data_IF_332044203291
#
_entry.id   IF_332044203291
#
_cell.length_a   1.000
_cell.length_b   1.000
_cell.length_c   1.000
_cell.angle_alpha   90.00
_cell.angle_beta   90.00
_cell.angle_gamma   90.00
#
_symmetry.space_group_name_H-M   'P 1'
#
loop_
_entity.id
_entity.type
_entity.pdbx_description
1 polymer ?
#
# COMPACT_ATOMS: atom_id res chain seq x y z
N UNK A 1 -9.78 25.40 -4.56
CA UNK A 1 -8.31 25.53 -3.54
C UNK A 1 -8.37 24.33 -3.10
N UNK A 2 -9.29 24.35 -2.16
CA UNK A 2 -9.23 23.16 -1.10
C UNK A 2 -8.49 21.59 -1.63
N UNK A 3 -9.06 21.09 -2.76
CA UNK A 3 -8.36 20.03 -3.41
C UNK A 3 -6.63 20.25 -3.54
N UNK A 4 -6.04 21.36 -3.89
CA UNK A 4 -4.84 21.60 -4.06
C UNK A 4 -4.21 21.36 -2.85
N UNK A 5 -4.90 22.14 -1.42
CA UNK A 5 -4.46 22.10 0.15
C UNK A 5 -4.26 20.67 0.95
N UNK A 6 -5.30 19.67 0.11
CA UNK A 6 -5.17 18.90 1.12
C UNK A 6 -4.30 17.85 0.44
N UNK A 7 -4.46 18.00 -0.91
CA UNK A 7 -3.17 16.91 -1.40
C UNK A 7 -1.74 17.31 -0.51
N UNK A 8 -1.15 18.69 -0.57
CA UNK A 8 0.02 18.80 -0.46
C UNK A 8 -0.50 18.78 0.98
N UNK A 9 -0.84 18.29 2.05
CA UNK A 9 -1.39 17.92 3.47
C UNK A 9 -0.85 16.72 3.23
N UNK A 10 -1.79 15.88 2.67
CA UNK A 10 -1.45 14.48 2.45
C UNK A 10 -0.11 13.78 2.09
N UNK A 11 0.68 14.51 1.11
CA UNK A 11 1.70 13.93 0.74
C UNK A 11 3.12 14.85 1.85
N UNK A 12 2.72 15.85 2.55
CA UNK A 12 3.58 16.08 4.04
C UNK A 12 3.80 15.13 4.66
N UNK A 13 2.66 14.78 4.92
CA UNK A 13 2.03 13.76 6.08
C UNK A 13 3.01 12.32 6.35
N UNK A 14 2.65 11.70 4.92
CA UNK A 14 3.19 10.79 4.20
C UNK A 14 4.67 10.67 4.26
N UNK A 15 5.68 11.32 3.93
CA UNK A 15 6.81 11.86 3.76
C UNK A 15 7.61 12.29 5.07
N UNK A 16 6.44 12.68 6.09
CA UNK A 16 7.39 13.01 7.51
C UNK A 16 7.11 11.77 8.21
N UNK A 17 5.91 10.80 7.81
CA UNK A 17 6.06 9.27 8.75
C UNK A 17 7.19 8.47 7.84
N UNK A 18 7.37 8.89 6.54
CA UNK A 18 8.50 7.60 5.84
C UNK A 18 10.03 8.07 6.79
N UNK A 19 10.36 9.61 6.64
CA UNK A 19 11.14 10.19 7.48
C UNK A 19 11.64 9.84 8.64
N UNK A 20 10.45 10.14 9.75
CA UNK A 20 10.61 9.01 10.58
C UNK A 20 10.99 7.77 10.76
N UNK A 21 10.44 6.86 10.04
CA UNK A 21 10.62 6.01 10.45
C UNK A 21 12.24 5.22 9.89
N UNK A 22 12.31 5.74 8.76
CA UNK A 22 14.06 6.24 8.02
C UNK A 22 15.04 6.68 9.47
N UNK A 23 14.17 7.53 9.87
CA UNK A 23 15.65 7.92 11.05
C UNK A 23 15.83 6.78 12.39
N UNK A 24 14.36 6.26 12.79
CA UNK A 24 14.56 5.13 14.06
C UNK A 24 15.32 4.09 13.23
N UNK A 25 14.50 3.71 12.21
CA UNK A 25 15.65 2.18 10.89
C UNK A 25 16.95 2.51 11.16
N UNK A 26 17.42 3.43 10.70
CA UNK A 26 18.51 4.04 10.45
C UNK A 26 19.22 4.15 11.96
N UNK A 27 18.96 4.57 13.15
CA UNK A 27 19.27 4.58 14.41
C UNK A 27 19.63 3.57 15.41
N UNK A 28 18.30 2.59 14.58
CA UNK A 28 18.76 1.19 15.38
C UNK A 28 19.91 0.26 14.48
N UNK A 29 20.14 0.75 12.99
CA UNK A 29 21.11 0.08 12.16
C UNK A 29 22.46 0.89 12.96
N UNK A 30 22.83 1.87 13.32
CA UNK A 30 23.67 2.16 13.97
C UNK A 30 24.22 1.78 15.21
N UNK A 31 22.97 1.44 16.18
CA UNK A 31 23.13 1.29 17.52
C UNK A 31 23.80 -0.28 17.17
N UNK A 32 23.17 -1.19 16.43
CA UNK A 32 23.72 -2.77 16.08
C UNK A 32 24.84 -2.37 15.63
N UNK A 33 25.47 -1.94 14.69
CA UNK A 33 26.96 -1.56 14.17
C UNK A 33 27.98 -1.54 15.37
N UNK A 34 27.23 -0.02 16.38
CA UNK A 34 28.34 0.33 17.04
C UNK A 34 28.57 -0.99 17.91
N UNK A 35 27.62 -1.24 18.94
CA UNK A 35 27.60 -2.42 19.31
C UNK A 35 28.40 -3.78 19.30
N UNK A 36 28.16 -4.13 17.67
CA UNK A 36 28.39 -5.08 16.99
C UNK A 36 30.52 -5.21 17.10
N UNK A 37 30.75 -3.62 16.62
CA UNK A 37 32.21 -3.39 17.00
C UNK A 37 33.20 -3.14 17.90
N UNK A 38 32.02 -2.62 19.17
CA UNK A 38 32.41 -2.73 20.69
C UNK A 38 32.72 -4.50 20.89
N UNK A 39 31.68 -4.97 20.75
CA UNK A 39 31.91 -6.49 21.20
C UNK A 39 32.46 -7.44 20.53
N UNK A 40 33.11 -6.93 19.32
CA UNK A 40 33.64 -8.12 18.82
C UNK A 40 32.78 -9.07 18.24
N UNK A 41 31.17 -8.70 18.20
CA UNK A 41 30.37 -9.79 17.51
C UNK A 41 30.08 -9.96 16.39
N UNK A 42 30.96 -10.57 15.35
CA UNK A 42 30.35 -10.44 14.22
C UNK A 42 29.06 -10.65 13.65
N UNK A 43 27.98 -11.90 14.49
CA UNK A 43 26.42 -12.17 13.97
C UNK A 43 25.79 -10.48 14.55
N UNK A 44 26.03 -9.42 15.77
CA UNK A 44 25.54 -8.08 15.95
C UNK A 44 26.20 -7.19 14.52
N UNK A 45 27.21 -7.31 14.10
CA UNK A 45 27.86 -6.16 12.77
C UNK A 45 26.79 -6.98 11.66
N UNK A 46 26.93 -8.07 11.41
CA UNK A 46 25.74 -8.70 10.02
C UNK A 46 24.61 -8.09 10.65
N UNK A 47 24.04 -8.36 11.61
CA UNK A 47 22.63 -8.10 11.94
C UNK A 47 22.39 -6.41 12.00
N UNK A 48 23.66 -5.54 11.92
CA UNK A 48 23.44 -4.40 11.98
C UNK A 48 23.43 -3.82 10.29
N UNK A 49 24.71 -3.83 9.52
CA UNK A 49 24.57 -4.68 8.18
C UNK A 49 22.80 -4.62 7.16
N UNK A 50 22.46 -5.35 7.90
CA UNK A 50 21.25 -6.19 7.27
C UNK A 50 20.29 -5.04 7.38
N UNK A 51 19.83 -4.99 8.66
CA UNK A 51 19.25 -3.47 9.66
C UNK A 51 19.53 -2.00 8.08
N UNK A 52 20.90 -1.94 7.92
CA UNK A 52 21.20 -1.04 7.33
C UNK A 52 20.74 -1.11 5.42
N UNK A 53 20.74 -2.16 5.28
CA UNK A 53 20.20 -2.79 4.07
C UNK A 53 18.11 -2.42 3.77
N UNK A 54 17.73 -2.94 5.32
CA UNK A 54 16.54 -2.89 5.41
C UNK A 54 16.21 -1.16 5.45
N UNK A 55 17.23 -0.39 5.49
CA UNK A 55 16.32 1.01 5.69
C UNK A 55 16.37 1.73 4.16
N UNK A 56 17.40 1.23 3.21
CA UNK A 56 16.66 1.25 2.44
C UNK A 56 15.77 1.04 1.35
N UNK A 57 15.04 0.19 1.99
CA UNK A 57 13.37 0.70 1.50
C UNK A 57 12.45 1.51 1.56
N UNK A 58 13.10 2.19 2.86
CA UNK A 58 12.40 3.71 3.57
C UNK A 58 12.55 4.74 2.29
N UNK A 59 13.83 4.49 1.72
CA UNK A 59 14.75 5.42 0.86
C UNK A 59 13.87 5.17 -0.60
N UNK A 60 13.94 4.42 -0.76
CA UNK A 60 12.74 3.78 -2.35
C UNK A 60 11.07 4.79 -2.07
N UNK A 61 10.71 3.85 -0.59
CA UNK A 61 9.55 4.66 -0.17
C UNK A 61 9.65 6.08 -0.82
N UNK A 62 10.28 6.83 -0.17
CA UNK A 62 10.95 8.67 0.07
C UNK A 62 10.98 8.75 -1.80
N UNK A 63 11.89 8.27 -1.98
CA UNK A 63 11.92 8.28 -3.48
C UNK A 63 10.25 8.45 -4.71
N UNK A 64 9.70 7.02 -4.29
CA UNK A 64 8.46 7.09 -4.78
C UNK A 64 7.35 7.56 -4.72
N UNK A 65 7.59 8.51 -3.27
CA UNK A 65 6.32 9.73 -2.77
C UNK A 65 6.85 10.81 -3.61
N UNK A 66 7.90 11.35 -3.63
CA UNK A 66 8.48 12.15 -4.41
C UNK A 66 8.19 12.66 -6.16
N UNK A 67 8.20 11.24 -6.44
CA UNK A 67 7.60 11.23 -7.78
C UNK A 67 6.42 11.11 -7.60
N UNK A 68 5.47 10.37 -7.19
CA UNK A 68 4.11 10.74 -7.03
C UNK A 68 3.51 11.53 -6.63
N UNK A 69 4.26 12.94 -5.92
CA UNK A 69 3.62 14.28 -5.78
C UNK A 69 3.65 15.16 -6.51
N UNK A 70 4.28 14.77 -7.62
CA UNK A 70 4.84 15.40 -8.78
C UNK A 70 3.29 15.97 -9.38
N UNK A 71 2.99 17.34 -9.72
CA UNK A 71 1.60 18.04 -10.60
C UNK A 71 1.38 16.92 -11.97
N UNK A 72 0.42 16.85 -12.45
CA UNK A 72 0.26 16.18 -14.26
C UNK A 72 1.64 17.14 -14.75
N UNK A 73 2.01 16.47 -15.94
CA UNK A 73 2.22 17.36 -17.01
C UNK A 73 2.11 16.59 -17.93
N UNK A 74 2.57 16.84 -19.27
CA UNK A 74 2.22 16.88 -21.02
C UNK A 74 2.32 15.09 -21.10
N UNK A 75 3.82 14.19 -20.36
CA UNK A 75 3.64 13.03 -20.50
C UNK A 75 2.31 12.18 -19.56
N UNK A 76 2.06 13.09 -18.26
CA UNK A 76 1.06 12.02 -17.59
C UNK A 76 -0.04 13.05 -17.06
N UNK A 77 -1.22 13.56 -18.05
CA UNK A 77 -1.98 14.65 -17.93
C UNK A 77 -2.81 13.79 -16.46
N UNK A 78 -2.79 12.80 -15.77
CA UNK A 78 -3.21 12.45 -14.78
C UNK A 78 -2.50 12.70 -13.50
N UNK A 79 -1.52 13.02 -13.71
CA UNK A 79 -0.19 13.13 -12.55
C UNK A 79 0.40 11.77 -12.28
N UNK A 80 1.00 12.10 -11.10
CA UNK A 80 1.65 10.46 -10.92
C UNK A 80 1.77 9.86 -10.13
N UNK A 81 0.33 10.19 -9.26
CA UNK A 81 -0.02 9.20 -8.27
C UNK A 81 -0.04 7.68 -8.41
N UNK A 82 -0.19 7.19 -9.45
CA UNK A 82 0.22 5.85 -10.18
C UNK A 82 1.54 5.23 -9.73
N UNK A 83 2.97 6.04 -9.40
CA UNK A 83 4.08 5.66 -8.96
C UNK A 83 3.93 5.38 -7.29
N UNK A 84 2.89 5.33 -6.33
CA UNK A 84 2.65 4.75 -5.04
C UNK A 84 2.99 3.23 -5.31
N UNK A 85 2.11 3.55 -6.33
CA UNK A 85 1.18 1.48 -6.40
C UNK A 85 2.80 0.74 -7.38
N UNK A 86 3.18 1.68 -8.01
CA UNK A 86 4.69 1.09 -8.79
C UNK A 86 5.76 0.96 -7.78
N UNK A 87 6.16 1.55 -6.53
CA UNK A 87 6.91 1.61 -5.34
C UNK A 87 6.35 0.81 -4.58
N UNK A 88 5.10 0.34 -4.14
CA UNK A 88 4.66 -0.80 -3.26
C UNK A 88 4.79 -1.82 -4.14
N UNK A 89 5.55 -2.26 -5.17
CA UNK A 89 5.83 -3.19 -5.72
C UNK A 89 7.26 -3.87 -5.70
N UNK A 90 7.98 -2.62 -5.80
CA UNK A 90 9.26 -2.65 -5.52
C UNK A 90 9.67 -3.10 -3.97
N UNK A 91 9.06 -2.89 -2.68
CA UNK A 91 8.84 -3.31 -1.94
C UNK A 91 8.38 -4.87 -1.73
N UNK A 92 7.18 -5.03 -2.18
CA UNK A 92 7.10 -6.16 -2.33
C UNK A 92 7.70 -7.74 -3.10
N UNK A 93 8.81 -6.96 -3.79
CA UNK A 93 9.82 -7.46 -4.48
C UNK A 93 11.18 -7.83 -3.37
N UNK A 94 11.40 -6.84 -2.39
CA UNK A 94 12.70 -6.92 -1.28
C UNK A 94 11.89 -7.99 -0.55
N UNK A 95 10.74 -7.95 -0.31
CA UNK A 95 10.14 -9.47 0.81
C UNK A 95 9.91 -10.09 0.20
N UNK A 96 9.71 -10.85 -1.34
CA UNK A 96 10.10 -11.68 -2.04
C UNK A 96 11.35 -12.46 -2.02
N UNK A 97 12.55 -11.69 -1.93
CA UNK A 97 13.63 -11.66 -1.80
C UNK A 97 14.17 -12.13 -0.10
N UNK A 98 13.54 -11.45 0.14
CA UNK A 98 13.73 -11.59 2.00
C UNK A 98 13.23 -13.29 2.39
N UNK A 99 12.01 -13.77 1.65
CA UNK A 99 11.15 -14.83 1.24
C UNK A 99 12.65 -16.42 1.36
N UNK A 100 12.88 -15.84 -0.38
CA UNK A 100 13.71 -16.94 -0.65
C UNK A 100 15.08 -16.85 0.32
N UNK A 101 15.54 -15.97 0.66
CA UNK A 101 16.97 -15.95 1.71
C UNK A 101 15.97 -16.83 3.09
N UNK A 102 15.15 -16.70 3.62
CA UNK A 102 14.71 -17.38 4.74
C UNK A 102 14.83 -19.31 4.26
N UNK A 103 14.14 -19.20 3.04
CA UNK A 103 13.87 -20.76 2.72
C UNK A 103 15.27 -21.05 2.33
N UNK A 104 16.29 -20.55 2.19
CA UNK A 104 17.74 -21.10 1.99
C UNK A 104 18.29 -21.41 3.21
N UNK A 105 18.14 -20.22 4.05
CA UNK A 105 18.84 -20.56 5.62
C UNK A 105 18.62 -21.66 6.26
N UNK A 106 17.26 -21.86 6.04
CA UNK A 106 16.31 -23.00 6.64
C UNK A 106 16.30 -24.34 6.30
N UNK A 107 16.64 -24.45 4.69
CA UNK A 107 17.39 -25.47 4.04
C UNK A 107 18.69 -25.91 4.31
N UNK A 108 19.76 -25.43 4.77
CA UNK A 108 20.95 -25.08 4.90
C UNK A 108 21.20 -25.80 6.62
N UNK A 109 20.13 -25.19 7.32
CA UNK A 109 20.33 -25.88 8.92
C UNK A 109 18.93 -27.41 9.16
N UNK A 110 18.52 -27.52 7.88
CA UNK A 110 17.70 -28.78 8.16
C UNK A 110 18.99 -29.81 7.66
N UNK A 111 19.89 -29.33 6.57
CA UNK A 111 21.41 -30.91 6.52
C UNK A 111 22.27 -30.54 7.54
N UNK A 112 22.68 -29.18 7.54
CA UNK A 112 24.18 -29.08 8.28
C UNK A 112 23.66 -29.19 10.03
N UNK A 113 22.65 -28.90 10.48
CA UNK A 113 22.49 -29.06 11.78
C UNK A 113 23.26 -27.96 12.60
N UNK A 114 23.35 -26.72 11.55
CA UNK A 114 24.53 -25.66 12.49
C UNK A 114 23.32 -25.00 13.15
N UNK A 115 23.81 -25.01 14.37
CA UNK A 115 23.11 -24.03 15.47
C UNK A 115 23.96 -22.31 15.37
N UNK A 116 22.58 -21.55 15.34
CA UNK A 116 23.30 -19.96 15.64
C UNK A 116 23.93 -20.12 16.71
N UNK A 117 24.93 -19.06 17.13
CA UNK A 117 25.79 -18.46 18.34
C UNK A 117 25.07 -17.72 18.50
N UNK A 118 23.99 -17.65 20.11
CA UNK A 118 23.54 -16.43 20.43
C UNK A 118 24.22 -16.35 21.22
N UNK A 119 25.00 -14.80 21.92
CA UNK A 119 25.44 -14.56 23.08
C UNK A 119 23.92 -13.70 23.69
N UNK A 120 24.28 -13.27 25.23
CA UNK A 120 22.99 -12.85 25.97
C UNK A 120 23.10 -11.28 25.60
N UNK A 121 24.05 -10.67 24.73
CA UNK A 121 23.86 -8.92 24.07
C UNK A 121 22.92 -9.50 23.08
N UNK A 122 23.07 -10.69 22.01
CA UNK A 122 23.11 -10.83 20.71
C UNK A 122 21.36 -10.23 21.12
N UNK A 123 20.97 -11.66 22.10
CA UNK A 123 19.50 -11.80 22.43
C UNK A 123 19.04 -10.55 23.04
N UNK A 124 19.52 -9.72 24.06
CA UNK A 124 19.00 -8.22 24.25
C UNK A 124 18.79 -7.44 22.96
N UNK A 125 20.13 -7.08 22.11
CA UNK A 125 19.86 -6.12 21.19
C UNK A 125 18.79 -6.88 20.02
N UNK A 126 18.76 -7.89 19.79
CA UNK A 126 17.40 -8.90 18.65
C UNK A 126 15.77 -8.65 19.87
N UNK A 127 16.18 -8.66 21.31
CA UNK A 127 14.89 -8.51 21.76
C UNK A 127 14.14 -7.02 22.04
N UNK A 128 15.08 -5.94 21.53
CA UNK A 128 14.77 -4.38 21.62
C UNK A 128 14.48 -4.20 20.37
N UNK A 129 15.63 -4.72 19.34
CA UNK A 129 14.55 -4.47 17.51
C UNK A 129 13.39 -5.12 17.48
N UNK A 130 13.38 -6.29 18.47
CA UNK A 130 11.83 -6.64 17.89
C UNK A 130 10.55 -5.92 18.25
N UNK A 131 11.22 -5.01 19.82
CA UNK A 131 9.99 -4.15 20.12
C UNK A 131 9.72 -2.94 19.33
N UNK A 132 11.02 -2.63 18.76
CA UNK A 132 10.66 -1.07 18.13
C UNK A 132 10.49 -1.54 16.37
N UNK A 133 10.60 -2.72 15.74
CA UNK A 133 9.69 -2.98 14.91
C UNK A 133 8.19 -3.23 15.06
N UNK A 134 8.03 -4.00 16.05
CA UNK A 134 6.53 -3.71 16.58
C UNK A 134 6.22 -2.59 16.30
N UNK A 135 6.02 -1.82 17.14
CA UNK A 135 5.77 -0.21 17.50
C UNK A 135 5.88 0.67 16.27
N UNK A 136 6.58 0.75 15.30
CA UNK A 136 6.87 1.10 13.87
C UNK A 136 6.37 0.66 12.90
N UNK A 137 6.37 -0.57 12.61
CA UNK A 137 5.00 -1.32 11.59
C UNK A 137 3.84 -0.94 11.98
N UNK A 138 3.51 -1.16 13.51
CA UNK A 138 1.98 -0.76 13.99
C UNK A 138 1.34 0.65 13.50
N UNK A 139 1.89 1.58 13.75
CA UNK A 139 2.24 3.22 13.55
C UNK A 139 2.42 3.38 12.03
N UNK A 140 2.98 2.66 11.49
CA UNK A 140 2.93 2.92 10.04
C UNK A 140 1.39 2.48 9.53
N UNK A 141 0.95 1.38 9.76
CA UNK A 141 0.23 0.49 9.29
C UNK A 141 -1.04 1.70 9.08
N UNK A 142 -1.17 2.25 10.96
CA UNK A 142 -2.44 3.02 10.63
C UNK A 142 -2.40 3.95 10.06
N UNK A 143 -1.40 4.86 9.93
CA UNK A 143 -0.79 6.11 9.00
C UNK A 143 -1.15 5.82 7.48
N UNK A 144 -0.93 4.71 7.34
CA UNK A 144 -0.94 4.23 6.14
C UNK A 144 -2.52 3.93 5.88
N UNK A 145 -3.07 3.36 6.82
CA UNK A 145 -4.67 3.65 6.68
C UNK A 145 -5.36 4.72 6.44
N UNK A 146 -5.12 5.69 7.52
CA UNK A 146 -5.54 7.25 7.52
C UNK A 146 -4.84 8.02 6.56
N UNK A 147 -3.95 7.77 5.92
CA UNK A 147 -3.73 8.16 4.31
C UNK A 147 -3.88 8.07 3.48
N UNK A 148 -4.57 6.77 3.70
CA UNK A 148 -5.11 5.79 1.82
C UNK A 148 -3.51 5.52 1.16
N UNK A 149 -2.49 5.31 1.73
CA UNK A 149 -0.93 5.39 0.89
C UNK A 149 -0.57 4.12 1.09
N UNK A 150 -0.19 2.96 -0.16
CA UNK A 150 -0.18 2.18 -0.68
C UNK A 150 1.46 1.81 -0.30
N UNK A 151 2.52 2.66 -0.46
CA UNK A 151 3.82 2.86 0.18
C UNK A 151 3.78 2.51 1.45
N UNK A 152 2.87 3.07 2.29
CA UNK A 152 3.04 3.03 3.96
C UNK A 152 2.85 1.73 4.69
N UNK A 153 1.77 0.85 3.54
CA UNK A 153 1.07 -0.16 4.00
C UNK A 153 1.88 -1.16 3.35
N UNK A 154 2.60 -1.00 2.46
CA UNK A 154 3.90 -2.07 1.87
C UNK A 154 5.15 -1.66 2.64
N UNK A 155 5.58 -0.56 3.49
CA UNK A 155 6.63 -0.38 3.98
C UNK A 155 6.31 -0.70 5.79
N UNK A 156 4.75 -0.42 5.96
CA UNK A 156 4.13 -1.39 7.48
C UNK A 156 4.45 -2.71 7.31
N UNK A 157 4.26 -3.63 6.26
CA UNK A 157 4.40 -4.89 6.28
C UNK A 157 5.84 -5.51 6.29
N UNK A 158 6.78 -4.72 5.36
CA UNK A 158 8.08 -5.16 5.33
C UNK A 158 8.40 -5.30 6.51
N UNK A 159 8.36 -4.16 7.53
CA UNK A 159 8.71 -3.35 8.94
C UNK A 159 8.24 -4.94 10.21
N UNK A 160 7.35 -5.26 9.53
CA UNK A 160 6.48 -6.57 10.28
C UNK A 160 6.84 -7.84 9.90
N UNK A 161 7.12 -7.91 8.41
CA UNK A 161 8.09 -8.69 8.25
C UNK A 161 9.43 -9.08 8.98
N UNK A 162 10.42 -8.45 9.36
CA UNK A 162 11.64 -8.08 9.99
C UNK A 162 11.46 -8.26 11.74
N UNK A 163 9.67 -8.18 11.80
CA UNK A 163 9.58 -8.45 13.08
C UNK A 163 9.55 -9.72 13.30
N UNK A 164 9.08 -10.38 12.36
CA UNK A 164 8.48 -12.25 11.98
C UNK A 164 10.20 -12.67 12.36
N UNK A 165 11.00 -12.35 11.68
CA UNK A 165 11.81 -12.91 11.12
C UNK A 165 12.47 -13.04 12.54
N UNK A 166 12.66 -11.89 13.60
CA UNK A 166 12.86 -11.26 14.93
C UNK A 166 12.71 -12.56 15.64
N UNK A 167 11.47 -12.50 15.85
CA UNK A 167 10.48 -13.27 16.73
C UNK A 167 10.81 -14.58 16.09
N UNK A 168 11.03 -15.45 14.92
CA UNK A 168 11.34 -16.65 14.77
C UNK A 168 12.57 -17.37 15.01
N UNK A 169 13.62 -16.49 15.68
CA UNK A 169 15.17 -16.62 15.64
C UNK A 169 15.08 -16.80 16.97
N UNK A 170 14.08 -15.99 17.97
CA UNK A 170 13.91 -16.18 19.62
C UNK A 170 13.58 -17.39 19.83
N UNK A 171 12.20 -18.01 18.94
CA UNK A 171 11.27 -19.30 19.22
C UNK A 171 12.32 -20.23 19.17
N UNK A 172 13.23 -20.39 17.55
CA UNK A 172 14.00 -21.19 17.51
C UNK A 172 14.90 -21.58 18.21
N UNK A 173 15.68 -20.71 19.03
CA UNK A 173 16.56 -20.52 19.80
C UNK A 173 16.37 -21.32 21.50
N UNK A 174 15.47 -20.66 21.57
CA UNK A 174 13.89 -21.21 22.60
C UNK A 174 13.71 -22.99 22.33
N UNK A 175 13.69 -23.39 21.42
CA UNK A 175 13.45 -24.65 21.12
C UNK A 175 14.46 -25.49 21.41
N UNK A 176 15.45 -24.99 20.30
CA UNK A 176 16.74 -25.40 20.50
C UNK A 176 17.60 -25.97 21.53
N UNK A 177 17.48 -24.67 22.55
CA UNK A 177 17.70 -25.10 24.27
C UNK A 177 17.31 -25.54 24.78
N UNK A 178 15.68 -26.20 24.74
CA UNK A 178 14.54 -27.53 25.03
C UNK A 178 14.88 -28.47 24.55
N UNK A 179 15.62 -29.02 23.65
CA UNK A 179 16.47 -29.99 22.87
C UNK A 179 15.02 -30.54 21.43
N UNK A 180 14.84 -29.27 20.82
CA UNK A 180 14.20 -29.59 19.86
C UNK A 180 14.68 -28.86 18.77
N UNK A 181 15.51 -28.83 18.37
CA UNK A 181 16.32 -28.41 17.02
C UNK A 181 15.88 -28.20 15.64
N UNK A 182 14.96 -29.32 15.18
CA UNK A 182 13.97 -29.47 14.27
C UNK A 182 12.87 -28.20 13.99
N UNK A 183 12.53 -27.47 15.30
CA UNK A 183 11.59 -26.44 15.43
C UNK A 183 12.00 -25.30 14.86
N UNK A 184 13.02 -24.85 14.87
CA UNK A 184 13.84 -23.81 14.27
C UNK A 184 13.55 -23.56 12.87
N UNK A 185 13.75 -24.70 11.94
CA UNK A 185 13.74 -24.21 10.41
C UNK A 185 12.39 -24.18 10.31
N UNK A 186 11.51 -25.20 11.01
CA UNK A 186 10.16 -25.26 10.58
C UNK A 186 9.61 -23.91 11.00
N UNK A 187 9.52 -23.29 12.15
CA UNK A 187 9.32 -22.16 11.83
C UNK A 187 9.93 -20.65 11.01
N UNK A 188 11.00 -20.93 10.45
CA UNK A 188 11.29 -19.77 9.67
C UNK A 188 10.36 -20.69 8.62
N UNK A 189 10.44 -21.58 8.00
CA UNK A 189 9.86 -21.95 6.93
C UNK A 189 8.06 -21.18 6.68
N UNK A 190 7.40 -21.64 8.44
CA UNK A 190 6.01 -20.79 8.56
C UNK A 190 6.61 -19.74 8.56
N UNK A 191 7.12 -18.97 8.50
CA UNK A 191 7.31 -17.39 8.99
C UNK A 191 7.55 -16.80 7.31
N UNK A 192 7.91 -17.61 6.42
CA UNK A 192 7.91 -17.05 5.59
C UNK A 192 6.88 -17.55 4.40
N UNK A 193 6.33 -17.93 4.90
CA UNK A 193 4.97 -18.49 3.87
C UNK A 193 3.83 -17.16 4.53
N UNK A 194 4.08 -16.69 6.06
CA UNK A 194 3.24 -15.41 6.22
C UNK A 194 3.91 -14.26 5.62
N UNK A 195 5.32 -14.61 5.49
CA UNK A 195 5.85 -12.97 4.85
C UNK A 195 5.39 -13.26 3.60
N UNK A 196 5.35 -14.32 2.58
CA UNK A 196 5.17 -14.67 1.21
C UNK A 196 3.71 -13.81 0.73
N UNK A 197 2.92 -14.19 1.61
CA UNK A 197 1.71 -13.80 2.17
C UNK A 197 1.05 -11.94 2.12
N UNK A 198 1.65 -11.94 2.65
CA UNK A 198 1.87 -10.47 2.81
C UNK A 198 1.91 -9.85 1.93
N UNK A 199 3.61 -10.09 1.05
CA UNK A 199 4.04 -9.70 -0.17
C UNK A 199 2.98 -10.12 -1.61
N UNK A 200 2.23 -11.10 -1.75
CA UNK A 200 0.92 -11.38 -2.39
C UNK A 200 -0.08 -10.15 -2.26
N UNK A 201 -0.76 -10.10 -1.10
CA UNK A 201 -1.78 -8.80 -0.94
C UNK A 201 -0.67 -7.55 -1.75
N UNK A 202 0.31 -7.16 -1.30
CA UNK A 202 0.79 -5.86 -1.89
C UNK A 202 0.68 -6.21 -3.40
N UNK A 203 1.18 -6.72 -4.13
CA UNK A 203 1.38 -7.40 -5.36
C UNK A 203 -0.07 -7.35 -6.25
N UNK A 204 -1.44 -7.90 -5.23
CA UNK A 204 -2.53 -7.68 -5.70
C UNK A 204 -3.28 -6.12 -5.51
N UNK A 205 -3.01 -5.79 -4.71
CA UNK A 205 -3.61 -4.27 -4.37
C UNK A 205 -3.15 -3.18 -5.60
N UNK A 206 -1.38 -3.45 -5.57
CA UNK A 206 -1.19 -2.86 -6.86
C UNK A 206 -1.40 -2.74 -7.70
N UNK A 207 -1.45 -4.50 -8.40
CA UNK A 207 -2.23 -4.83 -9.89
C UNK A 207 -3.55 -3.90 -9.98
N UNK A 208 -4.64 -4.36 -8.44
CA UNK A 208 -6.05 -3.83 -8.99
C UNK A 208 -6.11 -1.96 -9.35
N UNK A 209 -4.98 -1.15 -8.73
CA UNK A 209 -4.72 -0.05 -8.94
C UNK A 209 -4.52 0.11 -10.12
N UNK A 210 -3.59 -0.26 -10.60
CA UNK A 210 -2.39 -0.32 -11.92
C UNK A 210 -3.47 -0.61 -13.05
N UNK A 211 -4.59 -1.88 -12.76
CA UNK A 211 -5.23 -2.42 -13.86
C UNK A 211 -7.23 -1.68 -13.64
N UNK A 212 -6.57 -0.29 -13.18
CA UNK A 212 -7.93 0.06 -12.98
C UNK A 212 -9.54 -0.46 -12.32
N UNK A 213 -9.09 -1.15 -11.79
CA UNK A 213 -10.02 -2.05 -10.98
C UNK A 213 -11.08 -1.16 -10.62
N UNK A 214 -12.17 -1.58 -10.01
CA UNK A 214 -14.01 -0.61 -9.39
C UNK A 214 -13.18 -0.68 -8.09
N UNK A 215 -13.39 0.65 -7.59
CA UNK A 215 -12.86 0.93 -6.29
C UNK A 215 -14.35 1.29 -5.41
N UNK A 216 -15.61 1.63 -5.82
CA UNK A 216 -16.97 2.00 -5.64
C UNK A 216 -17.71 0.88 -5.97
N UNK A 217 -18.50 0.29 -5.41
CA UNK A 217 -19.60 -0.44 -6.31
C UNK A 217 -20.80 0.95 -6.62
N UNK A 218 -20.91 0.29 -8.35
CA UNK A 218 -21.80 0.96 -9.32
C UNK A 218 -23.15 1.15 -8.71
N UNK A 219 -23.59 0.48 -7.94
CA UNK A 219 -24.85 0.56 -6.92
C UNK A 219 -25.18 1.30 -6.04
N UNK A 220 -24.28 1.90 -5.37
CA UNK A 220 -24.05 3.07 -4.65
C UNK A 220 -24.05 4.58 -5.35
N UNK A 221 -23.00 4.86 -6.59
CA UNK A 221 -23.52 5.70 -6.86
C UNK A 221 -24.89 5.84 -7.40
N UNK A 222 -25.23 4.71 -8.77
CA UNK A 222 -26.43 4.31 -9.44
C UNK A 222 -27.75 5.40 -8.41
N UNK A 223 -27.76 5.04 -6.95
CA UNK A 223 -28.61 5.13 -6.16
C UNK A 223 -28.43 6.59 -5.95
N UNK A 224 -27.63 7.32 -5.21
CA UNK A 224 -26.92 8.60 -5.07
C UNK A 224 -27.21 9.54 -6.20
N UNK A 225 -27.06 9.22 -7.66
CA UNK A 225 -27.41 9.96 -8.91
C UNK A 225 -29.07 9.81 -9.23
N UNK A 226 -29.38 9.10 -8.70
CA UNK A 226 -30.94 8.99 -9.23
C UNK A 226 -31.73 9.85 -8.41
N UNK A 227 -31.20 10.03 -7.17
CA UNK A 227 -31.80 11.01 -6.47
C UNK A 227 -31.37 12.71 -6.61
N UNK A 228 -31.06 12.59 -7.58
CA UNK A 228 -30.86 13.96 -8.13
C UNK A 228 -31.94 14.56 -8.80
N UNK A 229 -32.56 15.56 -8.65
CA UNK A 229 -33.69 16.21 -9.29
C UNK A 229 -33.41 16.61 -10.86
N UNK A 230 -33.74 16.40 -11.62
CA UNK A 230 -33.98 16.57 -13.25
C UNK A 230 -33.32 15.37 -14.00
N UNK A 231 -32.22 14.49 -13.66
CA UNK A 231 -32.03 13.28 -13.69
C UNK A 231 -33.39 12.04 -14.13
N UNK A 232 -33.27 11.81 -15.39
CA UNK A 232 -34.12 10.84 -15.66
C UNK A 232 -33.49 9.12 -15.79
N UNK A 233 -32.50 9.34 -16.12
CA UNK A 233 -31.31 8.02 -16.01
C UNK A 233 -30.13 8.10 -15.94
N UNK A 234 -29.38 6.99 -15.54
CA UNK A 234 -28.19 6.61 -15.22
C UNK A 234 -27.40 5.68 -15.99
N UNK A 235 -26.21 6.08 -16.54
CA UNK A 235 -25.39 4.43 -17.14
C UNK A 235 -24.38 4.90 -17.38
N UNK A 236 -23.30 3.87 -17.61
CA UNK A 236 -21.93 3.45 -18.26
C UNK A 236 -21.27 4.52 -16.71
N UNK A 237 -21.56 3.75 -15.66
CA UNK A 237 -21.31 4.34 -14.65
C UNK A 237 -19.52 3.44 -14.84
N UNK A 238 -18.47 3.84 -14.04
CA UNK A 238 -17.17 3.51 -14.27
C UNK A 238 -16.33 4.17 -12.83
N UNK A 239 -15.77 3.40 -12.17
CA UNK A 239 -14.94 3.83 -10.93
C UNK A 239 -13.80 3.47 -11.22
N UNK A 240 -12.41 3.93 -11.02
CA UNK A 240 -11.56 3.79 -10.84
C UNK A 240 -10.67 4.62 -9.80
N UNK A 241 -9.48 4.35 -8.97
CA UNK A 241 -8.36 4.90 -8.30
C UNK A 241 -7.60 4.22 -7.42
N UNK A 242 -7.02 4.69 -6.46
CA UNK A 242 -6.45 4.43 -5.45
C UNK A 242 -5.77 5.39 -4.76
N UNK A 243 -4.36 5.49 -3.84
CA UNK A 243 -3.69 6.22 -3.15
C UNK A 243 -4.56 7.61 -2.66
N UNK A 244 -5.86 7.24 -2.36
CA UNK A 244 -6.45 8.84 -1.63
C UNK A 244 -7.21 9.69 -2.85
N UNK A 245 -7.54 9.11 -4.05
CA UNK A 245 -8.17 9.49 -5.20
C UNK A 245 -9.15 8.79 -5.77
N UNK A 246 -10.34 8.83 -6.08
CA UNK A 246 -11.34 8.16 -6.97
C UNK A 246 -11.35 8.95 -8.50
N UNK A 247 -11.51 8.17 -9.51
CA UNK A 247 -11.85 8.83 -10.71
C UNK A 247 -13.35 8.31 -10.99
N UNK A 248 -14.49 9.16 -11.15
CA UNK A 248 -15.95 8.73 -11.44
C UNK A 248 -15.82 9.33 -12.53
N UNK A 249 -16.50 7.88 -14.14
CA UNK A 249 -16.82 8.60 -15.29
C UNK A 249 -18.85 8.20 -15.10
N UNK A 250 -19.74 9.02 -15.83
CA UNK A 250 -20.42 8.32 -15.83
C UNK A 250 -21.80 9.35 -16.75
N UNK A 251 -22.90 8.51 -17.25
CA UNK A 251 -23.97 9.27 -18.05
C UNK A 251 -24.82 9.32 -17.61
N UNK A 252 -25.39 10.44 -17.43
CA UNK A 252 -26.64 11.13 -16.91
C UNK A 252 -27.72 11.06 -18.16
N UNK A 253 -29.34 10.91 -18.29
CA UNK A 253 -30.27 11.33 -18.83
C UNK A 253 -30.98 12.53 -18.52
N UNK A 254 -31.10 13.44 -19.29
CA UNK A 254 -31.76 14.86 -18.93
C UNK A 254 -33.02 14.78 -19.89
N UNK A 255 -34.15 15.77 -19.67
CA UNK A 255 -35.04 16.07 -20.50
C UNK A 255 -34.56 16.90 -21.83
N UNK A 256 -34.45 16.22 -23.02
CA UNK A 256 -34.44 16.96 -24.15
C UNK A 256 -34.26 18.31 -24.34
N UNK A 257 -35.61 19.05 -23.72
CA UNK A 257 -35.60 20.32 -24.08
C UNK A 257 -34.76 21.52 -23.27
N UNK A 258 -34.03 21.21 -22.17
CA UNK A 258 -33.13 21.57 -21.45
C UNK A 258 -32.08 22.18 -22.57
N UNK A 259 -32.01 23.64 -22.00
CA UNK A 259 -30.93 24.59 -22.07
C UNK A 259 -29.73 23.94 -21.79
N UNK A 260 -28.45 24.09 -22.50
CA UNK A 260 -27.07 23.41 -21.85
C UNK A 260 -26.90 23.90 -21.04
N UNK A 261 -27.40 24.77 -20.07
CA UNK A 261 -26.56 25.68 -19.18
C UNK A 261 -27.64 24.95 -17.67
N UNK A 262 -28.76 24.55 -18.15
CA UNK A 262 -29.80 23.78 -17.07
C UNK A 262 -29.39 22.38 -17.16
N UNK A 263 -28.53 21.66 -18.37
CA UNK A 263 -28.00 20.57 -18.27
C UNK A 263 -26.72 20.50 -17.21
N UNK A 264 -25.94 21.44 -17.83
CA UNK A 264 -24.69 21.71 -16.66
C UNK A 264 -25.03 21.63 -15.43
N UNK A 265 -25.92 22.45 -15.08
CA UNK A 265 -26.19 22.69 -13.36
C UNK A 265 -26.45 21.25 -12.80
N UNK A 266 -27.43 20.66 -13.57
CA UNK A 266 -27.87 19.31 -13.13
C UNK A 266 -26.69 18.12 -13.16
N UNK A 267 -25.93 18.41 -14.03
CA UNK A 267 -24.39 17.61 -14.29
C UNK A 267 -23.76 17.89 -12.91
N UNK A 268 -23.15 19.03 -12.71
CA UNK A 268 -22.75 19.90 -11.57
C UNK A 268 -23.26 19.33 -10.34
N UNK A 269 -24.67 19.20 -9.90
CA UNK A 269 -25.04 18.59 -8.75
C UNK A 269 -24.77 17.08 -8.07
N UNK A 270 -24.77 16.64 -9.55
CA UNK A 270 -24.33 14.85 -9.73
C UNK A 270 -23.32 14.73 -9.24
N UNK A 271 -22.02 15.78 -9.63
CA UNK A 271 -20.83 15.73 -9.41
C UNK A 271 -20.75 16.13 -8.22
N UNK A 272 -21.59 16.70 -7.54
CA UNK A 272 -20.98 16.90 -5.96
C UNK A 272 -21.86 15.97 -5.12
N UNK A 273 -22.93 15.34 -5.96
CA UNK A 273 -23.61 14.45 -4.77
C UNK A 273 -22.83 12.90 -4.42
N UNK A 274 -21.83 12.87 -5.79
CA UNK A 274 -21.18 11.30 -5.66
C UNK A 274 -19.62 12.04 -5.21
N UNK A 275 -19.59 12.75 -5.29
CA UNK A 275 -18.29 12.89 -4.22
C UNK A 275 -18.31 12.98 -2.98
N UNK A 276 -19.80 13.66 -2.55
CA UNK A 276 -20.32 13.46 -0.72
C UNK A 276 -20.44 12.34 -0.99
N UNK A 277 -21.11 11.21 -1.77
CA UNK A 277 -21.31 10.10 -1.51
C UNK A 277 -20.09 9.15 -1.14
N UNK A 278 -19.07 9.24 -1.99
CA UNK A 278 -17.62 8.86 -1.52
C UNK A 278 -17.03 8.98 -0.60
N UNK A 279 -17.16 9.96 0.18
CA UNK A 279 -16.61 10.36 1.27
C UNK A 279 -14.78 10.71 0.98
N UNK A 280 -14.18 10.48 0.18
CA UNK A 280 -12.86 11.04 -0.06
C UNK A 280 -12.69 11.71 -1.62
N UNK A 281 -11.65 12.19 -1.70
CA UNK A 281 -11.10 12.84 -2.99
C UNK A 281 -11.51 12.44 -4.21
N UNK A 282 -12.88 12.76 -5.09
CA UNK A 282 -12.87 12.24 -6.10
C UNK A 282 -12.98 13.21 -7.53
N UNK A 283 -12.68 12.16 -8.59
CA UNK A 283 -12.67 13.43 -9.53
C UNK A 283 -13.96 12.90 -11.09
N UNK A 284 -15.09 13.87 -10.98
CA UNK A 284 -16.03 12.79 -11.42
C UNK A 284 -16.70 13.75 -12.42
N UNK A 285 -16.62 13.12 -13.92
CA UNK A 285 -16.50 13.67 -15.38
C UNK A 285 -18.52 13.05 -15.52
N UNK A 286 -19.24 13.56 -15.50
CA UNK A 286 -20.72 13.80 -16.08
C UNK A 286 -20.91 13.81 -17.43
N UNK A 287 -21.40 13.31 -18.56
CA UNK A 287 -21.67 13.05 -19.79
C UNK A 287 -23.03 12.93 -19.59
N UNK A 288 -24.04 13.90 -20.14
CA UNK A 288 -24.93 14.30 -20.53
C UNK A 288 -25.74 13.78 -21.72
N UNK A 289 -26.63 13.06 -21.59
CA UNK A 289 -27.40 12.84 -22.70
C UNK A 289 -29.01 13.21 -22.62
N UNK A 290 -29.54 13.34 -23.62
CA UNK A 290 -30.79 13.54 -23.81
C UNK A 290 -31.62 11.88 -23.45
N UNK A 291 -32.48 12.46 -22.57
CA UNK A 291 -33.75 10.68 -22.35
C UNK A 291 -34.30 10.83 -23.69
N UNK A 292 -34.10 9.99 -24.71
CA UNK A 292 -34.57 9.78 -25.69
C UNK A 292 -35.11 8.45 -25.81
N UNK A 293 -36.31 7.92 -26.15
CA UNK A 293 -36.49 6.52 -26.31
C UNK A 293 -34.98 5.36 -26.68
N UNK A 294 -33.99 5.63 -27.67
CA UNK A 294 -32.93 4.91 -28.19
C UNK A 294 -32.19 4.94 -27.36
N UNK A 295 -31.84 6.17 -25.95
CA UNK A 295 -31.42 6.22 -25.15
C UNK A 295 -31.48 5.43 -23.84
N UNK A 296 -33.14 4.89 -23.43
CA UNK A 296 -33.39 4.85 -22.80
C UNK A 296 -33.28 3.30 -22.94
N UNK A 297 -32.99 2.70 -23.53
CA UNK A 297 -32.67 0.85 -24.05
C UNK A 297 -30.94 0.89 -23.24
N UNK A 298 -30.83 1.04 -22.02
CA UNK A 298 -29.43 0.98 -21.66
C UNK A 298 -29.10 -0.62 -20.95
N UNK A 299 -28.52 -1.55 -21.64
CA UNK A 299 -28.04 -2.86 -20.97
C UNK A 299 -27.44 -2.19 -19.88
N UNK A 300 -27.49 -3.01 -18.53
CA UNK A 300 -27.04 -3.33 -17.63
C UNK A 300 -25.68 -4.23 -18.69
N UNK A 301 -24.28 -3.42 -18.12
CA UNK A 301 -22.84 -3.99 -18.38
C UNK A 301 -22.23 -2.87 -19.39
N UNK A 302 -21.15 -3.19 -19.25
CA UNK A 302 -20.00 -2.61 -20.23
C UNK A 302 -20.47 -2.90 -21.93
N UNK A 303 -20.32 -1.71 -22.53
CA UNK A 303 -20.80 -1.99 -23.89
C UNK A 303 -19.36 -2.94 -24.17
N UNK A 304 -19.30 -4.39 -24.59
CA UNK A 304 -18.17 -4.76 -25.00
C UNK A 304 -17.91 -4.50 -26.38
N UNK A 305 -16.74 -3.58 -26.60
CA UNK A 305 -16.65 -3.14 -27.86
C UNK A 305 -16.72 -4.54 -29.40
N UNK A 306 -17.70 -4.94 -29.26
CA UNK A 306 -17.49 -5.73 -30.19
C UNK A 306 -17.61 -5.16 -31.79
N UNK A 307 -16.30 -4.77 -32.47
CA UNK A 307 -15.98 -5.07 -34.35
C UNK A 307 -17.36 -5.21 -34.68
#
# INVERSE_FOLDING_TARGET
MERIVQRSSRTRSIKRTLVTVLVLNLTVAIAKLVVGFVSGSLSILADGLNSLLDASANIVGLVGMAIAARPPDPDHPYGHRRFEALTSLVIAGAMGLLVVQILQDAWHRLQERVQPEVTPLSFAVMLVTLLVNIGVSTWERRRGRELHSSILSADAKHTAADALVSLAVIGGLMAVRAGYAIVDPLLAIGIAGVIAWGAWTIIRDAALTLSDAAVVPVEVIEHAVRGVPGVRGVHNIRTRGGDGLVWVDLHIQVDPELSVRMAHEIASEVARTVEQTIGQAADVTVHVEPALPEHLRVTRGYRVWTE
#
